data_IF_293125040732
#
_entry.id   IF_293125040732
#
_cell.length_a   1.000
_cell.length_b   1.000
_cell.length_c   1.000
_cell.angle_alpha   90.00
_cell.angle_beta   90.00
_cell.angle_gamma   90.00
#
_symmetry.space_group_name_H-M   'P 1'
#
loop_
_entity.id
_entity.type
_entity.pdbx_description
1 polymer ?
#
# COMPACT_ATOMS: atom_id res chain seq x y z
N UNK A 1 31.70 -20.64 22.20
CA UNK A 1 30.16 -20.32 21.47
C UNK A 1 30.74 -20.09 20.30
N UNK A 2 30.68 -20.82 18.99
CA UNK A 2 30.53 -21.17 17.63
C UNK A 2 29.67 -20.11 17.42
N UNK A 3 29.77 -19.22 16.64
CA UNK A 3 28.74 -18.04 15.48
C UNK A 3 28.24 -19.61 14.43
N UNK A 4 26.88 -19.61 14.63
CA UNK A 4 26.50 -20.48 13.24
C UNK A 4 26.08 -19.09 12.06
N UNK A 5 26.73 -18.83 12.21
CA UNK A 5 26.47 -17.64 10.86
C UNK A 5 27.43 -18.28 9.38
N UNK A 6 26.34 -18.84 8.95
CA UNK A 6 26.71 -19.36 7.22
C UNK A 6 27.35 -17.86 6.75
N UNK A 7 28.37 -17.56 5.68
CA UNK A 7 28.61 -16.31 5.17
C UNK A 7 26.98 -16.48 4.01
N UNK A 8 26.66 -15.33 3.71
CA UNK A 8 25.43 -15.00 2.43
C UNK A 8 26.46 -15.29 1.25
N UNK A 9 27.97 -15.66 1.30
CA UNK A 9 28.19 -16.14 0.05
C UNK A 9 27.88 -17.62 -0.30
N UNK A 10 27.50 -18.33 0.49
CA UNK A 10 27.48 -19.78 0.44
C UNK A 10 26.05 -19.58 -0.10
N UNK A 11 24.47 -18.77 -0.39
CA UNK A 11 23.47 -19.13 -0.98
C UNK A 11 23.35 -18.78 -2.42
N UNK A 12 23.14 -19.60 -3.51
CA UNK A 12 23.04 -19.42 -4.86
C UNK A 12 22.78 -18.04 -5.39
N UNK A 13 23.35 -17.70 -6.05
CA UNK A 13 22.79 -16.69 -6.72
C UNK A 13 21.64 -16.57 -7.64
N UNK A 14 20.30 -15.93 -7.52
CA UNK A 14 19.00 -16.15 -8.39
C UNK A 14 19.20 -16.14 -9.47
N UNK A 15 18.94 -17.30 -10.41
CA UNK A 15 18.64 -17.11 -11.72
C UNK A 15 19.11 -15.23 -12.42
N UNK A 16 19.70 -15.42 -13.41
CA UNK A 16 19.14 -13.74 -14.07
C UNK A 16 17.84 -13.57 -14.57
N UNK A 17 16.95 -14.88 -14.91
CA UNK A 17 15.41 -15.30 -15.17
C UNK A 17 14.54 -14.89 -14.53
N UNK A 18 14.95 -15.22 -12.80
CA UNK A 18 13.95 -15.42 -11.53
C UNK A 18 14.29 -13.95 -11.62
N UNK A 19 14.84 -13.19 -11.43
CA UNK A 19 15.09 -11.45 -11.32
C UNK A 19 14.46 -11.33 -12.45
N UNK A 20 14.46 -10.80 -13.65
CA UNK A 20 13.89 -10.76 -14.54
C UNK A 20 12.37 -10.79 -14.39
N UNK A 21 11.83 -12.04 -14.33
CA UNK A 21 10.44 -12.16 -14.07
C UNK A 21 10.14 -11.26 -12.68
N UNK A 22 10.79 -11.12 -12.18
CA UNK A 22 10.18 -10.72 -10.39
C UNK A 22 10.10 -9.05 -10.84
N UNK A 23 11.18 -8.16 -11.66
CA UNK A 23 11.11 -7.13 -11.90
C UNK A 23 10.08 -6.61 -12.65
N UNK A 24 9.45 -7.49 -13.53
CA UNK A 24 7.98 -7.38 -14.71
C UNK A 24 7.16 -7.59 -13.88
N UNK A 25 7.14 -8.41 -12.85
CA UNK A 25 5.99 -8.55 -11.88
C UNK A 25 5.39 -7.92 -11.24
N UNK A 26 6.63 -6.71 -10.39
CA UNK A 26 6.82 -5.38 -9.82
C UNK A 26 6.11 -4.41 -10.82
N UNK A 27 7.21 -3.70 -11.46
CA UNK A 27 6.97 -3.32 -12.56
C UNK A 27 6.82 -2.92 -14.01
N UNK A 28 5.80 -3.87 -14.33
CA UNK A 28 5.40 -4.37 -15.48
C UNK A 28 6.53 -4.79 -16.63
N UNK A 29 6.14 -4.85 -17.80
CA UNK A 29 6.86 -4.77 -19.15
C UNK A 29 7.61 -3.64 -19.29
N UNK A 30 8.35 -3.68 -19.68
CA UNK A 30 8.98 -1.95 -20.49
C UNK A 30 8.68 -2.23 -21.68
N UNK A 31 8.88 -0.86 -22.18
CA UNK A 31 8.49 -0.43 -23.94
C UNK A 31 10.05 -0.48 -24.71
N UNK A 32 9.77 -0.87 -25.67
CA UNK A 32 11.11 -0.93 -26.56
C UNK A 32 12.03 0.46 -26.39
N UNK A 33 11.24 1.21 -25.85
CA UNK A 33 12.29 2.58 -25.81
C UNK A 33 12.57 2.61 -23.82
N UNK A 34 12.72 1.71 -23.52
CA UNK A 34 12.82 1.92 -21.92
C UNK A 34 12.03 2.69 -21.14
N UNK A 35 10.69 2.91 -21.62
CA UNK A 35 9.49 4.06 -20.65
C UNK A 35 8.36 3.07 -20.56
N UNK A 36 8.14 3.81 -19.62
CA UNK A 36 6.43 2.49 -18.44
C UNK A 36 5.53 3.53 -19.19
N UNK A 37 4.73 2.24 -20.09
CA UNK A 37 3.24 3.02 -20.15
C UNK A 37 2.47 2.68 -19.38
N UNK A 38 2.43 1.69 -18.44
CA UNK A 38 1.27 1.43 -17.67
C UNK A 38 0.80 1.97 -16.81
N UNK A 39 -0.39 2.63 -16.96
CA UNK A 39 -1.56 3.57 -15.90
C UNK A 39 -1.25 2.69 -14.53
N UNK A 40 -1.73 3.70 -13.36
CA UNK A 40 -1.90 2.50 -12.08
C UNK A 40 -3.22 1.71 -12.23
N UNK A 41 -4.07 1.97 -13.01
CA UNK A 41 -5.29 1.00 -12.91
C UNK A 41 -4.83 -0.29 -13.91
N UNK A 42 -3.87 -0.47 -14.77
CA UNK A 42 -3.00 -1.30 -15.33
C UNK A 42 -2.44 -2.27 -14.20
N UNK A 43 -1.01 -1.51 -13.56
CA UNK A 43 -0.62 -2.47 -11.93
C UNK A 43 -1.47 -2.62 -11.35
N UNK A 44 -2.61 -1.79 -10.97
CA UNK A 44 -3.49 -2.53 -9.86
C UNK A 44 -4.01 -3.90 -10.28
N UNK A 45 -4.56 -3.78 -11.47
CA UNK A 45 -5.30 -4.84 -11.94
C UNK A 45 -4.18 -6.38 -11.77
N UNK A 46 -2.80 -6.27 -12.50
CA UNK A 46 -1.86 -6.97 -12.97
C UNK A 46 -1.58 -7.44 -11.02
N UNK A 47 -1.72 -6.71 -10.01
CA UNK A 47 -1.50 -7.10 -8.31
C UNK A 47 -2.19 -7.89 -7.78
N UNK A 48 -3.84 -6.87 -8.33
CA UNK A 48 -4.76 -8.12 -8.35
C UNK A 48 -4.84 -10.10 -8.60
N UNK A 49 -4.58 -9.87 -9.82
CA UNK A 49 -4.64 -11.23 -10.80
C UNK A 49 -3.50 -11.94 -10.21
N UNK A 50 -1.94 -11.22 -9.55
CA UNK A 50 -0.52 -12.01 -8.50
C UNK A 50 -1.07 -12.61 -7.47
N UNK A 51 -2.07 -12.03 -6.96
CA UNK A 51 -2.86 -12.22 -5.76
C UNK A 51 -3.89 -13.18 -5.46
N UNK A 52 -4.18 -14.11 -6.62
CA UNK A 52 -5.20 -15.22 -6.53
C UNK A 52 -5.99 -14.62 -7.54
N UNK A 53 -6.02 -13.62 -8.26
CA UNK A 53 -7.58 -12.83 -9.30
C UNK A 53 -8.33 -12.15 -8.12
N UNK A 54 -8.06 -11.64 -7.61
CA UNK A 54 -8.93 -11.28 -6.85
C UNK A 54 -9.38 -9.97 -7.64
N UNK A 55 -11.36 -10.04 -7.47
CA UNK A 55 -12.61 -9.45 -8.58
C UNK A 55 -12.44 -7.75 -7.64
N UNK A 56 -13.38 -6.97 -8.34
CA UNK A 56 -14.00 -6.15 -7.74
C UNK A 56 -14.56 -5.78 -6.78
N UNK A 57 -15.39 -6.71 -6.06
CA UNK A 57 -16.45 -6.83 -4.96
C UNK A 57 -15.51 -7.29 -4.08
N UNK A 58 -15.04 -8.48 -4.02
CA UNK A 58 -13.57 -9.15 -3.05
C UNK A 58 -13.10 -7.75 -2.84
N UNK A 59 -12.52 -7.09 -3.57
CA UNK A 59 -11.40 -5.53 -3.18
C UNK A 59 -12.46 -4.90 -2.48
N UNK A 60 -13.37 -4.41 -2.96
CA UNK A 60 -14.44 -3.61 -2.03
C UNK A 60 -15.10 -4.19 -0.83
N UNK A 61 -14.87 -5.37 -0.60
CA UNK A 61 -15.22 -6.01 0.91
C UNK A 61 -13.91 -5.58 1.91
N UNK A 62 -12.56 -5.71 0.78
CA UNK A 62 -11.73 -6.07 1.63
C UNK A 62 -11.38 -4.49 2.32
N UNK A 63 -11.37 -3.29 1.53
CA UNK A 63 -11.30 -2.37 1.71
C UNK A 63 -12.22 -1.27 2.27
N UNK A 64 -13.43 -1.88 2.49
CA UNK A 64 -14.49 -0.73 2.89
C UNK A 64 -15.20 -0.22 1.72
N UNK A 65 -14.12 0.06 0.74
CA UNK A 65 -14.40 1.05 -0.39
C UNK A 65 -15.65 1.18 -1.51
N UNK A 66 -16.36 2.08 -1.87
CA UNK A 66 -17.81 1.56 -2.58
C UNK A 66 -17.62 1.15 -3.09
N UNK A 67 -18.37 -0.39 -4.01
CA UNK A 67 -17.63 -1.20 -5.03
C UNK A 67 -18.30 -0.39 -6.37
N UNK A 68 -18.68 0.57 -6.31
CA UNK A 68 -19.12 1.59 -7.43
C UNK A 68 -17.77 2.36 -7.83
N UNK A 69 -17.17 2.85 -6.49
CA UNK A 69 -16.24 3.81 -7.00
C UNK A 69 -14.26 2.71 -7.33
N UNK A 70 -14.82 1.42 -6.55
CA UNK A 70 -13.83 0.52 -7.06
C UNK A 70 -13.98 0.70 -8.49
N UNK A 71 -15.17 0.20 -9.10
CA UNK A 71 -15.41 -0.15 -10.55
C UNK A 71 -15.44 0.86 -11.14
N UNK A 72 -15.49 2.21 -11.00
CA UNK A 72 -14.71 3.80 -11.92
C UNK A 72 -13.27 3.54 -11.70
N UNK A 73 -13.00 3.34 -10.61
CA UNK A 73 -11.09 2.99 -10.86
C UNK A 73 -10.49 1.86 -11.73
N UNK A 74 -11.00 0.80 -11.52
CA UNK A 74 -10.60 -0.52 -12.87
C UNK A 74 -11.20 0.09 -13.85
N UNK A 75 -11.88 0.63 -13.99
CA UNK A 75 -12.28 1.09 -15.38
C UNK A 75 -11.67 2.16 -15.87
N UNK A 76 -10.99 2.97 -15.85
CA UNK A 76 -9.79 4.16 -15.93
C UNK A 76 -11.32 5.29 -15.69
N UNK A 77 -12.35 5.51 -15.23
CA UNK A 77 -13.60 6.38 -15.46
C UNK A 77 -13.10 7.43 -14.22
N UNK A 78 -12.41 7.03 -12.94
CA UNK A 78 -11.83 8.25 -12.14
C UNK A 78 -10.69 7.75 -11.71
N UNK A 79 -9.89 8.85 -11.43
CA UNK A 79 -8.58 8.74 -11.13
C UNK A 79 -9.07 8.13 -9.07
N UNK A 80 -7.84 7.16 -9.12
CA UNK A 80 -7.85 6.51 -7.83
C UNK A 80 -7.37 7.85 -6.59
N UNK A 81 -8.07 8.14 -5.55
CA UNK A 81 -7.18 9.00 -4.34
C UNK A 81 -6.79 7.76 -3.61
N UNK A 82 -5.50 9.01 -2.84
CA UNK A 82 -4.32 8.76 -2.19
C UNK A 82 -4.93 7.65 -1.07
N UNK A 83 -5.63 8.41 -0.45
CA UNK A 83 -6.01 7.66 0.67
C UNK A 83 -6.56 5.97 0.44
N UNK A 84 -7.58 5.89 -0.82
CA UNK A 84 -8.27 4.75 -1.50
C UNK A 84 -6.86 3.96 -1.82
N UNK A 85 -5.99 4.57 -2.08
CA UNK A 85 -4.70 3.63 -2.72
C UNK A 85 -3.92 3.34 -1.69
N UNK A 86 -4.19 3.54 -0.43
CA UNK A 86 -3.42 3.28 0.83
C UNK A 86 -4.55 1.87 0.96
N UNK A 87 -5.48 2.37 1.38
CA UNK A 87 -6.25 0.97 2.00
C UNK A 87 -6.09 -0.03 0.72
N UNK A 88 -6.14 0.12 -0.48
CA UNK A 88 -5.76 -0.66 -1.42
C UNK A 88 -4.77 -1.81 -1.58
N UNK A 89 -3.51 -0.71 -1.46
CA UNK A 89 -2.00 -1.28 -0.83
C UNK A 89 -2.15 -1.88 0.45
N UNK A 90 -2.92 -1.92 1.28
CA UNK A 90 -3.18 -2.60 2.81
C UNK A 90 -4.00 -3.72 2.38
N UNK A 91 -4.87 -4.08 1.82
CA UNK A 91 -5.93 -4.75 1.51
C UNK A 91 -4.99 -6.23 0.35
N UNK A 92 -4.45 -5.65 -0.20
CA UNK A 92 -3.56 -6.52 -1.49
C UNK A 92 -2.07 -7.18 -0.48
N UNK A 93 -1.76 -6.37 0.66
CA UNK A 93 -0.58 -6.92 1.17
C UNK A 93 0.30 -6.77 0.58
N UNK A 94 0.95 -5.77 -0.26
CA UNK A 94 2.23 -5.31 -1.55
C UNK A 94 2.81 -5.01 -0.74
N UNK A 95 4.35 -5.36 -1.18
CA UNK A 95 6.00 -4.88 -0.55
C UNK A 95 5.96 -3.51 -0.71
N UNK A 96 6.70 -2.57 -0.29
CA UNK A 96 6.98 -1.39 -0.08
C UNK A 96 7.57 -0.90 -1.34
N UNK A 97 8.29 -1.86 -2.39
CA UNK A 97 8.44 -1.55 -3.81
C UNK A 97 7.30 -1.47 -4.82
N UNK A 98 6.21 -1.95 -4.65
CA UNK A 98 4.89 -2.14 -5.16
C UNK A 98 4.07 -0.84 -5.48
N UNK A 99 4.05 -0.62 -3.57
CA UNK A 99 3.10 0.65 -3.06
C UNK A 99 4.16 1.92 -3.87
N UNK A 100 5.28 1.78 -3.71
CA UNK A 100 6.00 2.92 -4.08
C UNK A 100 5.69 2.86 -6.07
N UNK A 101 5.90 2.45 -6.40
CA UNK A 101 5.12 2.14 -7.80
C UNK A 101 3.99 2.65 -7.93
N UNK A 102 3.19 2.10 -7.36
CA UNK A 102 1.72 2.84 -7.72
C UNK A 102 2.02 4.40 -7.08
N UNK A 103 2.24 5.02 -6.53
CA UNK A 103 2.40 6.49 -6.05
C UNK A 103 3.02 7.04 -7.28
N UNK A 104 4.22 6.54 -7.63
CA UNK A 104 4.99 7.01 -8.41
C UNK A 104 4.24 7.10 -9.99
N UNK A 105 3.21 6.02 -10.44
CA UNK A 105 2.36 6.06 -11.40
C UNK A 105 1.35 7.22 -11.16
N UNK A 106 1.13 7.07 -10.24
CA UNK A 106 -0.18 8.60 -9.51
C UNK A 106 0.17 9.84 -9.32
N UNK A 107 1.65 9.76 -9.24
CA UNK A 107 2.27 11.07 -8.77
C UNK A 107 2.10 11.75 -7.46
N UNK A 108 1.93 11.13 -6.88
CA UNK A 108 1.64 11.15 -5.87
C UNK A 108 2.40 10.33 -4.32
N UNK A 109 3.22 11.46 -3.29
CA UNK A 109 3.73 11.23 -2.50
C UNK A 109 3.19 9.84 -1.49
N UNK A 110 3.93 8.85 -1.04
CA UNK A 110 4.05 7.78 -0.44
C UNK A 110 3.74 8.91 1.24
N UNK A 111 1.79 8.54 2.06
CA UNK A 111 1.81 9.25 3.53
C UNK A 111 3.28 9.23 4.55
N UNK A 112 3.53 9.79 5.44
CA UNK A 112 4.32 10.14 6.22
C UNK A 112 6.09 9.82 5.57
N UNK A 113 6.41 10.33 4.50
CA UNK A 113 7.89 10.79 3.82
C UNK A 113 7.76 11.41 3.82
N UNK A 114 7.27 13.03 3.34
CA UNK A 114 7.29 14.07 3.02
C UNK A 114 6.50 15.03 4.53
N UNK A 115 7.48 15.92 5.27
CA UNK A 115 7.17 17.06 6.01
C UNK A 115 7.54 16.39 7.27
N UNK A 116 6.11 16.81 8.34
CA UNK A 116 5.66 16.56 9.48
C UNK A 116 4.58 15.56 9.46
N UNK A 117 4.73 14.31 9.05
CA UNK A 117 3.51 13.37 9.00
C UNK A 117 2.68 13.77 10.27
N UNK A 118 1.24 13.57 9.86
CA UNK A 118 0.10 13.73 11.42
C UNK A 118 0.17 12.52 11.80
N UNK A 119 -0.46 12.54 12.91
CA UNK A 119 -0.69 11.19 13.40
C UNK A 119 -1.61 10.29 12.48
N UNK A 120 -2.40 10.31 11.85
CA UNK A 120 -3.00 9.75 10.89
C UNK A 120 -1.97 9.16 9.51
N UNK A 121 -1.49 10.00 9.36
CA UNK A 121 -0.26 9.34 8.41
C UNK A 121 0.61 8.40 8.69
N UNK A 122 1.31 8.84 10.08
CA UNK A 122 1.77 7.84 10.51
C UNK A 122 1.18 6.32 10.95
N UNK A 123 -0.41 6.26 11.28
CA UNK A 123 -0.74 5.20 11.34
C UNK A 123 -1.04 4.62 9.81
N UNK A 124 -1.49 5.10 9.23
CA UNK A 124 -1.79 4.48 7.08
C UNK A 124 -0.09 4.00 6.52
N UNK A 125 0.95 4.48 7.27
CA UNK A 125 2.19 4.15 7.03
C UNK A 125 2.83 3.23 7.53
N UNK A 126 2.14 3.15 8.79
CA UNK A 126 2.71 1.60 9.48
C UNK A 126 1.96 0.37 9.19
N UNK A 127 0.85 0.52 8.94
CA UNK A 127 0.28 -0.73 8.28
C UNK A 127 0.41 -0.65 6.94
N UNK A 128 0.73 0.16 6.12
CA UNK A 128 1.24 -0.16 4.77
C UNK A 128 2.69 -0.80 4.95
N UNK A 129 3.65 -0.93 5.62
CA UNK A 129 5.11 -1.03 6.16
C UNK A 129 4.82 -2.44 6.14
N UNK A 130 3.81 -2.77 7.05
CA UNK A 130 3.49 -4.39 7.94
C UNK A 130 2.62 -4.87 7.34
N UNK A 131 1.89 -4.86 6.34
CA UNK A 131 0.79 -5.42 5.78
C UNK A 131 1.60 -6.42 5.30
N UNK A 132 2.43 -6.84 4.29
CA UNK A 132 2.94 -7.89 3.31
C UNK A 132 3.68 -9.25 4.56
N UNK A 133 4.39 -8.26 5.57
CA UNK A 133 4.76 -9.35 6.41
C UNK A 133 4.00 -9.75 7.89
N UNK A 134 3.38 -9.02 7.95
CA UNK A 134 1.87 -9.32 9.45
C UNK A 134 0.64 -9.67 8.83
N UNK A 135 0.29 -10.94 8.95
CA UNK A 135 -1.40 -10.98 8.65
C UNK A 135 -2.38 -10.29 9.58
N UNK A 136 -1.85 -9.72 10.52
CA UNK A 136 -3.04 -9.09 11.56
C UNK A 136 -3.01 -6.99 10.82
N UNK A 137 -2.01 -7.23 9.97
CA UNK A 137 -2.76 -5.72 9.71
C UNK A 137 -3.17 -5.29 8.37
N UNK A 138 -4.51 -5.41 8.73
CA UNK A 138 -5.35 -5.38 8.28
C UNK A 138 -5.74 -4.06 7.84
N UNK A 139 -7.07 -3.63 7.39
CA UNK A 139 -7.32 -2.66 6.47
C UNK A 139 -8.64 -2.18 7.90
N UNK A 140 -9.17 -3.20 8.07
CA UNK A 140 -10.41 -2.86 9.27
C UNK A 140 -9.44 -2.77 10.62
N UNK A 141 -8.24 -3.06 10.84
CA UNK A 141 -7.25 -2.60 11.71
C UNK A 141 -6.79 -1.24 11.68
N UNK A 142 -6.70 -0.77 10.69
CA UNK A 142 -5.89 0.15 10.30
C UNK A 142 -7.22 1.36 10.61
N UNK A 143 -8.49 1.02 10.57
CA UNK A 143 -9.77 1.77 10.36
C UNK A 143 -10.00 2.39 11.71
N UNK A 144 -9.80 0.96 12.38
CA UNK A 144 -10.06 1.17 13.59
C UNK A 144 -9.24 2.09 14.83
N UNK A 145 -7.69 2.04 14.30
CA UNK A 145 -6.41 2.86 14.53
C UNK A 145 -6.54 4.28 14.00
N UNK A 146 -7.31 4.56 13.23
CA UNK A 146 -7.61 6.01 12.95
C UNK A 146 -9.08 6.52 13.73
N UNK A 147 -9.92 6.37 13.79
CA UNK A 147 -11.37 6.29 14.67
C UNK A 147 -10.79 6.55 15.88
N UNK A 148 -9.88 5.37 16.75
CA UNK A 148 -9.25 5.48 18.05
C UNK A 148 -8.42 7.01 18.30
N UNK A 149 -7.62 7.18 17.25
CA UNK A 149 -6.92 8.82 16.84
C UNK A 149 -7.76 10.06 17.13
N UNK A 150 -9.17 9.87 16.08
CA UNK A 150 -9.69 10.95 15.77
C UNK A 150 -10.65 10.97 17.02
N UNK A 151 -10.88 10.17 17.88
CA UNK A 151 -11.44 10.15 18.98
C UNK A 151 -10.60 10.86 20.35
N UNK A 152 -9.31 10.55 20.13
CA UNK A 152 -8.20 11.17 21.37
C UNK A 152 -8.25 12.55 21.03
N UNK A 153 -7.97 12.57 19.55
CA UNK A 153 -7.92 14.21 19.39
C UNK A 153 -9.09 14.62 20.02
N UNK A 154 -10.38 14.72 20.11
CA UNK A 154 -11.82 15.40 19.73
C UNK A 154 -11.27 15.64 21.50
N UNK A 155 -11.22 14.77 22.56
CA UNK A 155 -11.48 14.96 23.61
C UNK A 155 -9.89 15.78 24.49
N UNK A 156 -9.14 15.47 23.57
CA UNK A 156 -8.07 16.66 23.64
C UNK A 156 -8.44 18.46 23.72
N UNK A 157 -8.74 18.23 22.68
CA UNK A 157 -9.15 19.95 22.00
C UNK A 157 -10.53 20.19 22.76
N UNK A 158 -11.31 19.22 23.77
CA UNK A 158 -12.76 19.48 24.64
C UNK A 158 -11.59 20.00 26.02
N UNK A 159 -10.91 19.64 26.51
CA UNK A 159 -9.78 19.56 27.39
C UNK A 159 -9.06 20.86 27.46
N UNK A 160 -8.98 20.99 26.49
CA UNK A 160 -8.17 22.47 26.30
C UNK A 160 -9.25 23.68 26.30
N UNK A 161 -10.40 23.32 26.13
CA UNK A 161 -11.64 24.23 26.34
C UNK A 161 -12.16 25.07 27.59
N UNK A 162 -12.17 24.33 28.61
CA UNK A 162 -12.26 24.08 29.44
C UNK A 162 -11.26 24.26 30.81
N UNK A 163 -9.65 24.44 30.22
CA UNK A 163 -8.82 24.91 30.93
C UNK A 163 -8.71 26.99 30.88
N UNK A 164 -9.60 26.96 30.45
CA UNK A 164 -9.70 28.94 30.14
C UNK A 164 -10.58 29.64 31.21
N UNK A 165 -10.38 29.22 32.79
CA UNK A 165 -11.10 30.80 33.74
C UNK A 165 -9.84 30.84 34.26
#
# INVERSE_FOLDING_TARGET
MESTYSPISSLPLPDPREADNFMIAIYGPDNPDGSKSESVTEALLRYMDNRGGIGNNQLACMTGIDRGDISRYLNNKRTISKEHLCLICIALRLMTCQQKYLFDLLKEPIPGIIGKPDERECIIKHYMDGCFYDENMTVAHCIAQLDNAKEKGAARSVSCMEGGK
#
